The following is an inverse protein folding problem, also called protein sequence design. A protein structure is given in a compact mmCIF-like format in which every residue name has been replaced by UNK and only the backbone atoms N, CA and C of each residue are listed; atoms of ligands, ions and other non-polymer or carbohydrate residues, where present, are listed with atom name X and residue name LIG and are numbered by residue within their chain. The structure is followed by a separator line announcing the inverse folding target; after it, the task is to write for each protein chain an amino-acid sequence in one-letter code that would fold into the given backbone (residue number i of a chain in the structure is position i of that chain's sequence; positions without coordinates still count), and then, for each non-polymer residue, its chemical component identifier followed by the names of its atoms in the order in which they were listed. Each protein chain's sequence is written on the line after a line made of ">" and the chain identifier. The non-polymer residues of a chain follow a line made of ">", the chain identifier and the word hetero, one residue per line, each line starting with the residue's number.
data_IF_967334435731
#
_entry.id   IF_967334435731
#
_cell.length_a   1.000
_cell.length_b   1.000
_cell.length_c   1.000
_cell.angle_alpha   90.00
_cell.angle_beta   90.00
_cell.angle_gamma   90.00
#
_symmetry.space_group_name_H-M   'P 1'
#
loop_
_entity.id
_entity.type
_entity.pdbx_description
1 polymer ?
#
# COMPACT_ATOMS: atom_id res chain seq x y z
N UNK A 1 12.37 -0.67 -11.82
CA UNK A 1 11.51 -0.09 -10.87
C UNK A 1 11.48 -0.36 -9.43
N UNK A 2 11.85 0.41 -8.42
CA UNK A 2 11.87 0.62 -6.84
C UNK A 2 10.42 1.00 -6.77
N UNK A 3 9.82 -0.36 -5.91
CA UNK A 3 8.32 0.03 -5.19
C UNK A 3 8.19 0.76 -3.91
N UNK A 4 7.66 1.26 -3.58
CA UNK A 4 7.68 2.18 -2.41
C UNK A 4 6.35 1.30 -1.98
N UNK A 5 6.23 0.84 -0.52
CA UNK A 5 5.43 0.75 0.26
C UNK A 5 5.12 1.42 1.32
N UNK A 6 3.99 1.64 1.95
CA UNK A 6 3.86 2.51 2.99
C UNK A 6 2.80 1.68 4.07
N UNK A 7 3.19 2.02 5.02
CA UNK A 7 2.26 1.26 6.05
C UNK A 7 1.83 2.52 7.26
N UNK A 8 0.83 2.35 7.58
CA UNK A 8 0.17 3.11 8.70
C UNK A 8 -0.65 2.28 9.88
N UNK A 9 0.04 2.58 10.54
CA UNK A 9 -0.24 1.80 11.67
C UNK A 9 -1.11 2.88 12.95
N UNK A 10 -2.49 2.46 13.66
CA UNK A 10 -3.21 3.14 14.80
C UNK A 10 -2.89 3.23 16.11
N UNK A 11 -1.64 2.02 16.74
CA UNK A 11 -1.74 1.76 17.77
C UNK A 11 -0.42 0.83 17.59
N UNK A 12 0.56 1.06 18.17
CA UNK A 12 1.84 -0.22 17.87
C UNK A 12 3.04 0.55 17.50
N UNK A 13 4.38 1.09 17.90
CA UNK A 13 5.36 0.75 17.71
C UNK A 13 6.17 -0.79 17.07
N UNK A 14 5.65 -1.30 15.81
CA UNK A 14 5.54 -2.62 15.83
C UNK A 14 6.80 -2.51 13.83
N UNK A 15 7.40 -2.91 14.08
CA UNK A 15 8.46 -3.23 12.84
C UNK A 15 8.22 -3.91 12.37
N UNK A 16 7.09 -3.77 10.48
CA UNK A 16 6.48 -5.13 10.09
C UNK A 16 7.67 -5.67 9.20
N UNK A 17 8.59 -6.01 9.14
CA UNK A 17 9.66 -6.55 8.10
C UNK A 17 9.06 -7.81 7.89
N UNK A 18 8.35 -7.44 6.06
CA UNK A 18 8.12 -8.50 5.67
C UNK A 18 9.32 -8.64 4.56
N UNK A 19 10.05 -9.70 5.25
CA UNK A 19 11.13 -10.29 4.47
C UNK A 19 10.49 -11.46 3.11
N UNK A 20 10.01 -10.87 2.36
CA UNK A 20 9.59 -11.67 0.83
C UNK A 20 10.97 -12.96 0.51
N UNK A 21 10.85 -14.13 1.44
CA UNK A 21 11.78 -14.78 0.62
C UNK A 21 11.27 -15.52 -0.75
N UNK A 22 11.19 -14.87 -1.43
CA UNK A 22 11.13 -15.22 -2.93
C UNK A 22 12.21 -16.02 -3.46
N UNK A 23 12.14 -17.41 -3.62
CA UNK A 23 13.13 -18.58 -3.97
C UNK A 23 12.65 -18.09 -5.30
N UNK A 24 13.41 -16.98 -5.82
CA UNK A 24 14.10 -16.87 -7.35
C UNK A 24 15.50 -16.48 -7.53
N UNK A 25 16.23 -17.36 -8.11
CA UNK A 25 17.62 -17.26 -7.94
C UNK A 25 17.52 -16.37 -9.68
N UNK A 26 18.78 -15.15 -9.63
CA UNK A 26 18.59 -14.65 -10.98
C UNK A 26 17.40 -13.60 -11.04
N UNK A 27 17.88 -12.43 -10.31
CA UNK A 27 17.40 -10.94 -10.96
C UNK A 27 17.27 -9.91 -9.89
N UNK A 28 18.21 -9.04 -10.72
CA UNK A 28 18.10 -6.94 -10.39
C UNK A 28 17.08 -7.10 -8.72
N UNK A 29 18.43 -5.89 -7.96
CA UNK A 29 17.92 -5.84 -6.48
C UNK A 29 17.05 -4.50 -6.71
N UNK A 30 15.92 -5.11 -6.56
CA UNK A 30 14.58 -4.02 -6.78
C UNK A 30 14.76 -3.78 -4.93
N UNK A 31 15.07 -2.42 -4.55
CA UNK A 31 15.09 -2.63 -3.66
C UNK A 31 13.46 -1.92 -3.23
N UNK A 32 12.83 -2.47 -1.77
CA UNK A 32 11.55 -2.45 -1.47
C UNK A 32 11.95 -1.02 -0.47
N UNK A 33 11.24 0.11 -0.86
CA UNK A 33 11.79 1.34 0.93
C UNK A 33 10.28 0.76 2.04
N UNK A 34 10.54 0.65 2.94
CA UNK A 34 9.32 1.00 3.84
C UNK A 34 9.31 1.92 4.99
N UNK A 35 8.48 2.80 4.72
CA UNK A 35 7.96 3.80 5.75
C UNK A 35 6.88 4.06 6.82
N UNK A 36 7.36 3.99 8.19
CA UNK A 36 6.10 3.92 9.49
C UNK A 36 5.73 5.40 9.60
N UNK A 37 4.60 5.92 9.48
CA UNK A 37 4.80 7.52 10.23
C UNK A 37 3.27 7.55 11.28
N UNK A 38 3.10 8.44 11.57
CA UNK A 38 2.01 8.96 12.60
C UNK A 38 1.17 9.73 12.17
N UNK A 39 -0.28 9.53 12.34
CA UNK A 39 -1.36 10.59 11.34
C UNK A 39 -1.06 12.29 11.22
N UNK A 40 0.36 13.01 12.04
CA UNK A 40 -0.52 14.63 12.02
C UNK A 40 0.27 15.42 11.27
N UNK A 41 0.26 14.52 10.03
CA UNK A 41 0.90 15.88 9.07
C UNK A 41 0.37 15.60 7.54
N UNK A 42 -0.64 15.40 7.50
CA UNK A 42 -1.41 14.91 6.23
C UNK A 42 -0.79 15.57 4.72
N UNK A 43 -0.33 16.66 4.66
CA UNK A 43 0.01 17.24 3.21
C UNK A 43 1.45 16.70 3.23
N UNK A 44 2.50 16.97 4.32
CA UNK A 44 3.52 16.94 3.95
C UNK A 44 3.73 15.77 4.31
N UNK A 45 3.37 14.37 4.29
CA UNK A 45 3.32 13.13 4.33
C UNK A 45 2.79 12.66 2.85
N UNK A 46 1.88 13.35 2.43
CA UNK A 46 1.61 13.23 1.01
C UNK A 46 2.61 13.56 -0.13
N UNK A 47 3.21 14.50 0.28
CA UNK A 47 4.50 15.16 -0.50
C UNK A 47 5.16 14.11 -0.78
N UNK A 48 6.14 13.50 0.72
CA UNK A 48 7.04 12.54 0.94
C UNK A 48 6.20 11.03 0.19
N UNK A 49 5.18 10.88 0.09
CA UNK A 49 4.75 9.52 -0.68
C UNK A 49 4.82 9.65 -2.20
N UNK A 50 4.59 11.00 -2.56
CA UNK A 50 5.03 11.23 -3.76
C UNK A 50 6.01 11.41 -4.45
N UNK A 51 6.97 11.69 -3.84
CA UNK A 51 8.26 12.10 -3.99
C UNK A 51 9.12 10.74 -3.62
N UNK A 52 8.58 9.76 -3.17
CA UNK A 52 9.16 7.95 -2.90
C UNK A 52 8.88 7.71 -4.12
N UNK A 53 7.47 7.97 -4.24
CA UNK A 53 6.90 6.96 -5.24
C UNK A 53 7.84 6.93 -6.87
N UNK A 54 8.58 8.07 -6.94
CA UNK A 54 9.19 9.12 -8.31
C UNK A 54 7.46 8.90 -9.25
N UNK A 55 6.39 8.97 -8.79
CA UNK A 55 5.49 8.62 -10.27
C UNK A 55 6.06 9.16 -11.23
N UNK A 56 5.51 8.28 -12.28
CA UNK A 56 5.35 9.02 -14.00
C UNK A 56 3.82 9.22 -14.04
N UNK A 57 3.63 9.92 -15.39
CA UNK A 57 2.43 9.99 -15.47
C UNK A 57 1.49 9.34 -15.88
N UNK A 58 1.75 7.86 -15.78
CA UNK A 58 0.96 7.03 -16.31
C UNK A 58 0.69 5.85 -14.89
N UNK A 59 1.70 6.55 -14.20
CA UNK A 59 1.59 5.38 -13.01
C UNK A 59 0.67 5.50 -11.89
N UNK A 60 0.26 4.46 -10.99
CA UNK A 60 -1.42 4.88 -10.30
C UNK A 60 -0.11 4.35 -8.94
N UNK A 61 -0.90 4.85 -7.60
CA UNK A 61 -0.92 3.99 -6.14
C UNK A 61 -2.62 3.35 -5.94
N UNK A 62 -2.31 2.34 -4.89
CA UNK A 62 -2.88 1.51 -5.05
C UNK A 62 -3.24 1.30 -3.48
N UNK A 63 -4.32 1.27 -2.98
CA UNK A 63 -4.61 1.44 -1.33
C UNK A 63 -5.10 0.14 -0.86
N UNK A 64 -4.81 -0.15 -0.03
CA UNK A 64 -5.12 -1.46 0.36
C UNK A 64 -6.27 -1.25 2.05
N UNK A 65 -7.41 -1.00 2.03
CA UNK A 65 -8.46 0.03 3.28
C UNK A 65 -8.47 -1.39 3.83
N UNK A 66 -8.23 -2.73 3.94
CA UNK A 66 -9.05 -4.17 4.59
C UNK A 66 -8.61 -4.29 6.10
N UNK A 67 -7.20 -3.31 6.41
CA UNK A 67 -7.49 -2.80 7.32
C UNK A 67 -7.91 -1.83 8.48
N UNK A 68 -8.77 -1.23 7.73
CA UNK A 68 -9.86 -0.54 8.66
C UNK A 68 -11.30 -1.38 8.94
N UNK A 69 -12.04 -0.99 10.02
CA UNK A 69 -13.69 -1.18 9.98
C UNK A 69 -14.12 -0.54 9.28
N UNK A 70 -13.47 0.77 8.04
CA UNK A 70 -14.45 1.13 7.38
C UNK A 70 -14.29 1.23 6.11
N UNK A 71 -13.53 0.43 5.47
CA UNK A 71 -12.22 0.34 4.48
C UNK A 71 -12.79 1.39 2.89
N UNK A 72 -14.28 1.92 2.65
CA UNK A 72 -14.17 2.92 1.87
C UNK A 72 -14.22 3.88 2.35
N UNK A 73 -14.12 4.22 3.60
CA UNK A 73 -14.37 5.71 4.69
C UNK A 73 -12.76 6.04 4.08
N UNK A 74 -12.45 5.03 5.03
CA UNK A 74 -10.32 5.16 5.07
C UNK A 74 -10.05 5.23 3.61
N UNK A 75 -10.59 4.66 2.34
CA UNK A 75 -9.82 4.93 1.30
C UNK A 75 -10.32 6.72 0.86
N UNK A 76 -11.46 7.24 1.01
CA UNK A 76 -12.01 8.46 0.91
C UNK A 76 -11.18 9.63 1.61
N UNK A 77 -10.69 9.29 2.58
CA UNK A 77 -10.02 10.21 3.43
C UNK A 77 -8.55 10.21 2.56
N UNK A 78 -7.86 9.38 2.44
CA UNK A 78 -6.73 8.95 1.89
C UNK A 78 -6.57 9.81 0.51
N UNK A 79 -7.68 9.60 -0.11
CA UNK A 79 -7.82 10.28 -1.46
C UNK A 79 -7.44 11.66 -1.40
N UNK A 80 -8.84 12.34 -0.67
CA UNK A 80 -8.61 13.66 -0.09
C UNK A 80 -7.59 13.85 -0.15
N UNK A 81 -6.91 13.52 1.07
CA UNK A 81 -5.51 14.14 1.36
C UNK A 81 -4.37 14.09 0.00
N UNK A 82 -4.16 13.28 -0.56
CA UNK A 82 -3.59 12.93 -1.76
C UNK A 82 -3.55 13.46 -2.82
N UNK A 83 -4.48 13.76 -3.11
CA UNK A 83 -5.21 14.62 -4.42
C UNK A 83 -4.68 16.32 -4.83
N UNK A 84 -4.39 16.82 -3.39
CA UNK A 84 -4.08 18.35 -3.58
C UNK A 84 -2.51 18.05 -3.93
N UNK A 85 -1.72 16.91 -3.86
CA UNK A 85 -0.12 17.20 -4.35
C UNK A 85 0.07 15.80 -5.33
N UNK A 86 -1.00 15.24 -5.98
CA UNK A 86 -0.68 13.88 -7.37
C UNK A 86 -2.02 14.28 -7.88
N UNK A 87 -1.77 14.30 -8.65
CA UNK A 87 -2.96 14.22 -10.14
C UNK A 87 -2.98 12.57 -10.78
N UNK A 88 -2.45 11.70 -10.21
CA UNK A 88 -2.35 10.21 -10.39
C UNK A 88 -3.29 9.00 -10.37
N UNK A 89 -3.80 7.84 -11.12
CA UNK A 89 -5.00 7.61 -10.36
C UNK A 89 -4.42 7.06 -9.35
N UNK A 90 -5.57 7.04 -8.54
CA UNK A 90 -5.99 6.27 -7.28
C UNK A 90 -6.55 4.90 -7.17
N UNK A 91 -5.94 4.15 -7.27
CA UNK A 91 -6.86 2.71 -7.30
C UNK A 91 -7.13 2.30 -5.74
N UNK A 92 -8.78 2.05 -5.47
CA UNK A 92 -8.86 0.85 -4.11
C UNK A 92 -8.71 -0.56 -4.55
N UNK A 93 -8.02 -1.55 -3.64
CA UNK A 93 -8.12 -3.01 -3.52
C UNK A 93 -8.67 -2.92 -2.50
N UNK A 94 -9.61 -3.42 -1.93
CA UNK A 94 -9.92 -4.27 -0.80
C UNK A 94 -10.36 -5.38 -1.70
N UNK A 95 -8.95 -6.51 -0.69
CA UNK A 95 -9.21 -7.81 -0.86
C UNK A 95 -9.90 -8.12 0.10
N UNK A 96 -10.51 -9.47 -0.39
CA UNK A 96 -11.55 -10.38 0.65
C UNK A 96 -11.25 -11.82 0.66
N UNK A 97 -11.48 -12.65 0.93
CA UNK A 97 -10.94 -13.68 1.26
C UNK A 97 -11.06 -14.61 -0.34
N UNK A 98 -11.95 -14.19 -0.97
CA UNK A 98 -12.81 -14.67 -2.22
C UNK A 98 -11.94 -13.59 -3.23
N UNK A 99 -11.48 -12.53 -2.96
CA UNK A 99 -10.72 -11.84 -4.12
C UNK A 99 -9.10 -12.05 -3.90
N UNK A 100 -8.97 -12.94 -2.82
CA UNK A 100 -7.10 -12.57 -2.96
C UNK A 100 -6.72 -13.46 -3.99
N UNK A 101 -7.12 -14.57 -4.91
CA UNK A 101 -7.10 -15.35 -5.77
C UNK A 101 -7.57 -14.38 -7.53
N UNK A 102 -8.09 -13.06 -7.38
CA UNK A 102 -8.00 -12.87 -8.49
C UNK A 102 -6.90 -12.03 -9.35
N UNK A 103 -6.59 -12.88 -10.50
CA UNK A 103 -5.34 -12.53 -11.59
C UNK A 103 -5.34 -11.25 -11.66
N UNK A 104 -6.38 -10.30 -12.08
CA UNK A 104 -6.57 -9.56 -12.53
C UNK A 104 -5.80 -8.43 -11.76
N UNK A 105 -6.86 -8.58 -10.27
CA UNK A 105 -6.40 -7.52 -9.51
C UNK A 105 -4.90 -7.94 -8.63
N UNK A 106 -4.24 -8.97 -8.78
CA UNK A 106 -2.75 -9.15 -8.42
C UNK A 106 -2.06 -8.41 -9.43
N UNK A 107 -2.65 -8.50 -10.44
CA UNK A 107 -1.71 -8.29 -11.52
C UNK A 107 -1.50 -6.30 -11.63
N UNK A 108 -2.49 -5.70 -10.96
CA UNK A 108 -2.53 -4.40 -10.91
C UNK A 108 -1.44 -3.82 -9.70
N UNK A 109 -2.27 -5.14 -8.67
CA UNK A 109 -1.15 -4.61 -7.42
C UNK A 109 0.49 -4.80 -7.71
N UNK A 110 0.76 -6.17 -8.68
CA UNK A 110 2.11 -6.13 -8.77
C UNK A 110 2.83 -4.93 -10.27
N UNK A 111 1.89 -4.26 -10.50
CA UNK A 111 2.47 -2.94 -11.00
C UNK A 111 1.60 -1.03 -10.85
N UNK A 112 1.42 -1.62 -9.45
CA UNK A 112 1.33 -0.47 -8.48
C UNK A 112 3.15 0.18 -8.45
N UNK A 113 3.22 1.61 -8.21
CA UNK A 113 4.40 2.51 -8.09
C UNK A 113 4.45 2.89 -6.22
N UNK A 114 3.34 2.69 -5.75
CA UNK A 114 2.92 3.19 -4.37
C UNK A 114 1.65 1.99 -4.12
N UNK A 115 2.35 1.25 -2.94
CA UNK A 115 1.10 0.81 -2.26
C UNK A 115 0.82 1.43 -1.05
N UNK A 116 -0.15 1.33 -0.54
CA UNK A 116 -0.58 2.42 0.92
C UNK A 116 -1.55 1.48 0.93
N UNK A 117 -1.14 1.02 2.90
CA UNK A 117 -1.80 0.46 3.59
C UNK A 117 -3.01 1.49 4.58
N UNK A 118 -3.58 1.25 4.82
CA UNK A 118 -4.37 2.00 5.88
C UNK A 118 -4.56 1.84 7.40
N UNK A 119 -4.10 2.43 8.23
CA UNK A 119 -4.60 1.84 9.72
C UNK A 119 -5.61 1.23 10.06
N UNK A 120 -5.53 0.47 10.81
CA UNK A 120 -6.75 -0.18 11.54
C UNK A 120 -6.34 -1.43 11.95
N UNK A 121 -6.74 -2.47 12.04
CA UNK A 121 -6.39 -3.88 12.41
C UNK A 121 -5.51 -4.59 12.20
N UNK A 122 -4.27 -5.01 12.95
CA UNK A 122 -3.40 -5.33 11.77
C UNK A 122 -3.59 -7.13 11.60
N UNK A 123 -4.65 -7.60 12.01
CA UNK A 123 -4.80 -8.99 12.70
C UNK A 123 -5.88 -9.41 11.33
N UNK A 124 -6.87 -8.64 11.00
CA UNK A 124 -7.65 -8.32 10.22
C UNK A 124 -7.13 -8.35 8.80
N UNK A 125 -5.84 -7.57 8.42
CA UNK A 125 -5.02 -7.44 7.81
C UNK A 125 -4.41 -8.47 7.34
N UNK A 126 -3.79 -8.82 7.95
CA UNK A 126 -2.92 -10.55 7.98
C UNK A 126 -3.83 -11.54 7.71
N UNK A 127 -4.61 -11.86 8.20
CA UNK A 127 -5.63 -13.01 7.78
C UNK A 127 -6.10 -12.87 6.69
N UNK A 128 -5.82 -11.59 5.92
CA UNK A 128 -6.42 -11.68 4.38
C UNK A 128 -5.11 -12.07 3.69
N UNK A 129 -4.13 -11.30 4.11
CA UNK A 129 -2.84 -11.94 3.39
C UNK A 129 -2.00 -12.78 3.61
N UNK A 130 -2.32 -13.10 4.64
CA UNK A 130 -1.15 -14.34 5.08
C UNK A 130 -1.71 -15.72 3.86
N UNK A 131 -0.74 -16.34 3.54
CA UNK A 131 -0.52 -17.24 3.08
C UNK A 131 -1.72 -17.54 1.84
N UNK A 132 -2.26 -16.26 1.38
CA UNK A 132 -2.51 -15.97 -0.15
C UNK A 132 -1.76 -15.00 -1.02
N UNK A 133 -1.62 -14.80 -2.43
CA UNK A 133 -0.65 -14.46 -3.56
C UNK A 133 -0.44 -12.72 -3.48
N UNK A 134 -1.76 -12.26 -2.60
CA UNK A 134 -1.28 -11.13 -2.04
C UNK A 134 -0.34 -10.28 -1.47
#
# INVERSE_FOLDING_TARGET
>A
MQKTIFITYDNLCGKLLFTGKGTNKTANNKRKTFYYWRRRQGVQLMKILVVAAAFGPKDYAVILPMAGENPDTSFYYFKEDLQPVCSNAIVNFNFTKQKVYDKNWLDWLAHAHLIFITGGDQERFITIVLNTPV
#
